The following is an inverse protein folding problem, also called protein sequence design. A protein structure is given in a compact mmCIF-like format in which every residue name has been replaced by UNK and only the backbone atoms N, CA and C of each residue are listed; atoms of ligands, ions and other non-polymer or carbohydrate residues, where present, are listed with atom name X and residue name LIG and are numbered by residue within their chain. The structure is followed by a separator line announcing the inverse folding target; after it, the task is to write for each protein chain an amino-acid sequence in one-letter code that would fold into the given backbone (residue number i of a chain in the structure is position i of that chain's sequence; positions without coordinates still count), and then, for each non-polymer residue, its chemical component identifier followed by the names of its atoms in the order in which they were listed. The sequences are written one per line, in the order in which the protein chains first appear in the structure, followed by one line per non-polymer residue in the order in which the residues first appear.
data_IF_940271942530
#
_entry.id   IF_940271942530
#
_cell.length_a   1.000
_cell.length_b   1.000
_cell.length_c   1.000
_cell.angle_alpha   90.00
_cell.angle_beta   90.00
_cell.angle_gamma   90.00
#
_symmetry.space_group_name_H-M   'P 1'
#
loop_
_entity.id
_entity.type
_entity.pdbx_description
1 polymer ?
#
# COMPACT_ATOMS: atom_id res chain seq x y z
N UNK A 1 -42.56 -49.83 -7.03
CA UNK A 1 -41.93 -49.22 -7.47
C UNK A 1 -41.84 -47.66 -7.03
N UNK A 2 -42.83 -46.80 -6.84
CA UNK A 2 -42.76 -45.37 -6.34
C UNK A 2 -42.16 -44.85 -5.54
N UNK A 3 -41.52 -46.04 -4.25
CA UNK A 3 -40.71 -45.78 -2.86
C UNK A 3 -39.46 -46.22 -2.82
N UNK A 4 -39.16 -46.97 -4.07
CA UNK A 4 -37.49 -47.07 -4.37
C UNK A 4 -37.08 -45.64 -5.01
N UNK A 5 -37.50 -44.98 -5.62
CA UNK A 5 -37.40 -43.89 -6.44
C UNK A 5 -36.92 -42.54 -5.68
N UNK A 6 -37.58 -42.52 -4.50
CA UNK A 6 -37.48 -41.21 -4.09
C UNK A 6 -36.47 -41.39 -2.97
N UNK A 7 -36.04 -42.97 -2.66
CA UNK A 7 -34.53 -43.01 -1.97
C UNK A 7 -33.60 -42.58 -2.94
N UNK A 8 -33.29 -43.38 -3.89
CA UNK A 8 -32.07 -42.98 -4.78
C UNK A 8 -31.74 -41.47 -5.04
N UNK A 9 -33.31 -40.70 -5.15
CA UNK A 9 -33.37 -38.73 -5.41
C UNK A 9 -32.54 -38.67 -3.87
N UNK A 10 -32.96 -39.05 -2.76
CA UNK A 10 -32.28 -38.21 -1.58
C UNK A 10 -30.91 -38.66 -1.35
N UNK A 11 -30.11 -39.90 -1.92
CA UNK A 11 -28.80 -40.36 -1.47
C UNK A 11 -28.35 -39.72 -2.84
N UNK A 12 -28.42 -39.36 -3.55
CA UNK A 12 -27.95 -38.51 -5.17
C UNK A 12 -27.59 -37.15 -4.21
N UNK A 13 -28.84 -36.48 -4.17
CA UNK A 13 -28.96 -35.01 -3.35
C UNK A 13 -27.75 -35.10 -2.23
N UNK A 14 -27.98 -36.30 -1.29
CA UNK A 14 -26.50 -36.36 -0.08
C UNK A 14 -24.92 -36.13 -0.80
N UNK A 15 -25.09 -37.20 -1.57
CA UNK A 15 -23.64 -37.47 -2.12
C UNK A 15 -22.94 -35.86 -2.90
N UNK A 16 -24.14 -35.39 -3.51
CA UNK A 16 -24.16 -34.05 -4.17
C UNK A 16 -23.75 -32.96 -3.30
N UNK A 17 -24.36 -32.81 -2.31
CA UNK A 17 -23.94 -31.83 -1.02
C UNK A 17 -22.70 -32.10 -0.56
N UNK A 18 -22.26 -33.63 0.08
CA UNK A 18 -21.06 -33.40 0.59
C UNK A 18 -19.66 -33.31 -0.50
N UNK A 19 -19.56 -33.60 -1.37
CA UNK A 19 -18.61 -33.37 -2.45
C UNK A 19 -18.57 -31.61 -3.01
N UNK A 20 -19.64 -30.87 -2.05
CA UNK A 20 -19.75 -29.58 -2.45
C UNK A 20 -18.49 -29.01 -1.63
N UNK A 21 -18.51 -29.64 -0.10
CA UNK A 21 -17.24 -28.62 1.03
C UNK A 21 -16.32 -29.37 1.04
N UNK A 22 -15.32 -29.96 0.24
CA UNK A 22 -13.68 -29.94 -0.04
C UNK A 22 -13.13 -29.37 -1.33
N UNK A 23 -13.59 -28.36 -1.11
CA UNK A 23 -12.43 -27.03 -1.95
C UNK A 23 -11.34 -27.26 -1.06
N UNK A 24 -10.47 -28.03 -1.02
CA UNK A 24 -9.05 -27.76 -0.28
C UNK A 24 -8.63 -27.42 -0.65
N UNK A 25 -8.64 -25.87 -0.03
CA UNK A 25 -6.73 -25.19 -0.05
C UNK A 25 -5.47 -25.76 0.09
N UNK A 26 -4.93 -25.75 -1.57
CA UNK A 26 -3.27 -26.40 -1.70
C UNK A 26 -2.77 -25.17 -0.67
N UNK A 27 -2.18 -25.77 0.70
CA UNK A 27 -1.28 -25.22 1.29
C UNK A 27 -0.15 -26.20 1.14
N UNK A 28 0.74 -25.54 -0.15
CA UNK A 28 1.74 -26.37 -0.36
C UNK A 28 2.78 -26.12 -0.07
N UNK A 29 3.42 -27.19 1.02
CA UNK A 29 4.72 -27.30 1.54
C UNK A 29 5.80 -26.71 1.00
N UNK A 30 6.67 -25.29 0.91
CA UNK A 30 7.54 -24.80 0.33
C UNK A 30 8.80 -25.89 1.10
N UNK A 31 9.80 -26.18 0.04
CA UNK A 31 10.56 -26.89 0.81
C UNK A 31 11.76 -25.66 0.48
N UNK A 32 12.25 -25.38 0.98
CA UNK A 32 13.52 -24.40 0.73
C UNK A 32 14.86 -24.93 -0.18
N UNK A 33 14.83 -23.62 -1.40
CA UNK A 33 15.60 -24.17 -2.05
C UNK A 33 16.99 -23.35 -1.69
N UNK A 34 18.12 -24.70 -1.70
CA UNK A 34 20.05 -24.18 -1.25
C UNK A 34 20.05 -22.25 -2.38
N UNK A 35 20.54 -21.37 -1.56
CA UNK A 35 21.48 -20.71 -2.11
C UNK A 35 22.61 -20.42 -2.32
N UNK A 36 23.34 -20.40 -3.42
CA UNK A 36 24.35 -20.37 -3.94
C UNK A 36 25.46 -19.13 -3.17
N UNK A 37 26.45 -19.53 -2.35
CA UNK A 37 27.53 -18.78 -1.54
C UNK A 37 28.17 -18.44 -2.55
N UNK A 38 28.27 -16.76 -2.78
CA UNK A 38 29.02 -16.39 -3.54
C UNK A 38 30.20 -15.98 -3.27
N UNK A 39 31.34 -16.17 -3.41
CA UNK A 39 32.52 -15.26 -2.53
C UNK A 39 33.13 -14.43 -3.36
N UNK A 40 33.34 -13.44 -2.05
CA UNK A 40 33.86 -11.75 -2.32
C UNK A 40 35.11 -12.53 -2.93
N UNK A 41 35.94 -11.65 -4.21
CA UNK A 41 37.32 -11.14 -3.64
C UNK A 41 37.75 -9.38 -4.28
N UNK A 42 38.38 -8.86 -2.95
CA UNK A 42 38.70 -7.68 -2.62
C UNK A 42 39.49 -7.38 -4.10
N UNK A 43 39.49 -6.35 -4.70
CA UNK A 43 40.22 -5.19 -5.29
C UNK A 43 40.49 -3.67 -4.99
N UNK A 44 41.50 -3.29 -4.77
CA UNK A 44 42.21 -1.80 -4.29
C UNK A 44 42.27 -1.51 -5.41
N UNK A 45 41.80 0.13 -6.12
CA UNK A 45 42.90 1.02 -6.39
C UNK A 45 41.69 2.45 -6.44
N UNK A 46 42.41 3.54 -5.50
CA UNK A 46 41.85 4.52 -4.70
C UNK A 46 42.51 6.04 -5.79
N UNK A 47 41.49 6.32 -6.89
CA UNK A 47 41.75 8.16 -6.90
C UNK A 47 40.85 8.79 -7.84
N UNK A 48 39.38 8.80 -7.03
CA UNK A 48 38.53 9.22 -7.69
C UNK A 48 38.07 10.53 -7.10
N UNK A 49 37.82 11.85 -7.75
CA UNK A 49 37.92 13.04 -7.41
C UNK A 49 36.15 13.17 -6.54
N UNK A 50 35.65 14.15 -5.31
CA UNK A 50 34.72 13.82 -4.42
C UNK A 50 33.09 13.78 -5.75
N UNK A 51 32.67 12.54 -6.24
CA UNK A 51 31.12 12.67 -6.88
C UNK A 51 30.57 13.46 -5.47
N UNK A 52 30.40 14.39 -5.66
CA UNK A 52 28.73 14.74 -4.50
C UNK A 52 27.34 14.06 -4.96
N UNK A 53 27.78 12.68 -4.74
CA UNK A 53 26.38 11.88 -4.77
C UNK A 53 25.39 12.90 -4.92
N UNK A 54 24.56 12.92 -5.53
CA UNK A 54 23.37 13.54 -5.48
C UNK A 54 22.72 12.76 -4.16
N UNK A 55 22.33 13.97 -2.93
CA UNK A 55 21.49 13.29 -1.87
C UNK A 55 20.74 12.62 -2.28
N UNK A 56 20.24 11.64 -1.89
CA UNK A 56 18.95 10.64 -2.20
C UNK A 56 17.90 12.07 -1.65
N UNK A 57 16.41 12.24 -2.57
CA UNK A 57 15.61 13.12 -2.00
C UNK A 57 14.91 12.62 -0.74
N UNK A 58 15.04 13.31 0.35
CA UNK A 58 14.26 12.52 1.38
C UNK A 58 13.01 12.89 1.30
N UNK A 59 11.90 12.52 0.96
CA UNK A 59 10.48 11.68 1.22
C UNK A 59 10.44 12.04 2.53
N UNK A 60 9.25 13.80 2.79
CA UNK A 60 9.40 13.84 3.97
C UNK A 60 7.65 13.19 4.25
N UNK A 61 7.59 12.33 5.53
CA UNK A 61 6.10 12.48 5.98
C UNK A 61 5.18 13.64 6.70
N UNK A 62 4.60 13.64 5.66
CA UNK A 62 4.01 15.06 5.81
C UNK A 62 2.98 15.07 7.33
N UNK A 63 2.85 13.96 8.16
CA UNK A 63 2.27 14.17 9.42
C UNK A 63 3.06 14.15 10.50
N UNK A 64 4.60 14.16 9.78
CA UNK A 64 5.96 14.55 10.88
C UNK A 64 5.82 16.30 10.47
N UNK A 65 5.22 16.73 9.77
CA UNK A 65 5.72 18.26 9.80
C UNK A 65 4.63 19.13 11.25
N UNK A 66 5.58 20.14 11.50
CA UNK A 66 4.81 20.96 12.24
C UNK A 66 4.83 22.26 11.73
N UNK A 67 3.32 23.01 12.37
CA UNK A 67 2.67 24.30 11.93
C UNK A 67 2.76 24.41 10.04
N UNK A 68 1.78 23.35 9.70
CA UNK A 68 1.65 23.23 8.17
C UNK A 68 0.37 23.75 7.69
N UNK A 69 0.88 24.57 6.38
CA UNK A 69 0.20 24.88 6.13
C UNK A 69 -0.48 24.51 4.40
N UNK A 70 -1.61 24.06 4.02
CA UNK A 70 -2.19 23.88 3.08
C UNK A 70 -2.59 24.39 1.15
N UNK A 71 -2.11 24.82 0.92
CA UNK A 71 -2.37 25.28 -0.28
C UNK A 71 -2.58 24.83 -1.86
N UNK A 72 -3.91 24.36 -2.42
CA UNK A 72 -4.22 23.21 -3.02
C UNK A 72 -2.83 22.08 -3.50
N UNK A 73 -2.11 21.65 -4.04
CA UNK A 73 -1.19 20.08 -4.19
C UNK A 73 0.23 21.09 -3.44
N UNK A 74 0.23 22.32 -2.17
CA UNK A 74 1.52 22.49 -2.05
C UNK A 74 1.04 22.31 -0.40
N UNK A 75 1.72 21.53 0.49
CA UNK A 75 2.02 21.38 1.78
C UNK A 75 3.29 21.83 2.59
N UNK A 76 3.23 23.31 2.98
CA UNK A 76 4.40 23.57 3.88
C UNK A 76 4.54 23.53 5.27
N UNK A 77 5.59 23.14 5.94
CA UNK A 77 5.74 22.76 7.04
C UNK A 77 7.40 22.39 7.86
N UNK A 78 7.33 22.02 8.89
CA UNK A 78 8.70 21.93 9.34
C UNK A 78 9.14 21.16 10.53
N UNK A 79 10.05 20.48 9.40
CA UNK A 79 10.76 19.75 10.74
C UNK A 79 11.62 19.83 11.88
N UNK A 80 11.14 19.76 13.22
CA UNK A 80 11.88 20.22 14.55
C UNK A 80 12.17 21.81 14.52
N UNK A 81 13.08 22.33 14.96
CA UNK A 81 12.73 23.41 15.70
C UNK A 81 13.13 24.98 15.12
N UNK A 82 12.42 24.99 13.87
CA UNK A 82 12.12 26.31 13.62
C UNK A 82 12.41 26.75 12.06
N UNK A 83 13.17 26.34 11.24
CA UNK A 83 13.45 26.37 9.89
C UNK A 83 12.34 26.27 8.83
N UNK A 84 11.36 27.23 8.66
CA UNK A 84 9.90 26.82 7.18
C UNK A 84 10.89 25.99 6.08
N UNK A 85 10.39 24.61 5.78
CA UNK A 85 10.96 24.31 4.76
C UNK A 85 9.15 24.12 3.90
N UNK A 86 9.50 24.14 2.74
CA UNK A 86 8.14 24.13 1.70
C UNK A 86 8.32 22.69 1.14
N UNK A 87 7.51 21.44 0.99
CA UNK A 87 7.15 20.38 0.24
C UNK A 87 5.96 20.39 -0.57
N UNK A 88 6.03 19.91 -1.72
CA UNK A 88 5.34 20.19 -2.77
C UNK A 88 5.01 18.62 -3.53
N UNK A 89 3.38 18.17 -3.15
CA UNK A 89 2.74 16.85 -3.06
C UNK A 89 1.94 17.23 -4.45
N UNK A 90 2.55 16.34 -5.66
CA UNK A 90 1.33 17.05 -6.43
C UNK A 90 0.50 15.68 -6.60
N UNK A 91 -0.34 15.37 -5.47
CA UNK A 91 -1.10 14.00 -5.85
C UNK A 91 -2.74 14.74 -5.08
N UNK A 92 -3.38 15.11 -6.08
CA UNK A 92 -4.67 15.06 -6.62
C UNK A 92 -4.38 15.80 -8.05
N UNK A 93 -4.98 15.29 -8.87
CA UNK A 93 -5.14 15.48 -10.47
C UNK A 93 -4.01 14.95 -11.24
N UNK A 94 -2.96 14.95 -11.45
CA UNK A 94 -2.24 14.14 -12.21
C UNK A 94 -1.72 15.07 -13.12
N UNK A 95 -1.58 16.64 -13.17
CA UNK A 95 -1.47 17.74 -13.83
C UNK A 95 0.13 18.01 -13.26
N UNK A 96 1.17 18.79 -14.00
CA UNK A 96 2.02 19.33 -13.38
C UNK A 96 1.33 20.81 -13.44
N UNK A 97 1.60 21.21 -12.24
CA UNK A 97 1.28 22.97 -11.97
C UNK A 97 1.73 23.72 -13.09
N UNK A 98 1.02 24.55 -13.47
CA UNK A 98 1.53 25.93 -15.12
C UNK A 98 2.05 26.56 -14.05
N UNK A 99 3.19 27.26 -14.50
CA UNK A 99 3.98 28.22 -13.69
C UNK A 99 2.98 29.48 -12.82
N UNK A 100 1.62 29.01 -13.69
CA UNK A 100 0.94 30.49 -13.19
C UNK A 100 0.37 30.16 -11.58
N UNK A 101 -0.05 28.64 -11.99
CA UNK A 101 -0.98 27.73 -10.65
C UNK A 101 0.16 27.95 -8.84
N UNK A 102 1.71 27.48 -9.89
CA UNK A 102 2.30 27.36 -8.45
C UNK A 102 2.60 28.89 -8.11
N UNK A 103 2.93 30.22 -8.78
CA UNK A 103 3.14 31.70 -8.25
C UNK A 103 1.63 31.87 -7.67
N UNK A 104 0.42 31.35 -8.31
CA UNK A 104 -0.71 31.95 -7.42
C UNK A 104 -0.75 31.36 -6.20
N UNK A 105 -0.38 30.03 -5.98
CA UNK A 105 0.01 29.13 -4.55
C UNK A 105 1.00 29.70 -3.45
N UNK A 106 1.98 29.79 -4.26
CA UNK A 106 3.13 30.67 -2.83
C UNK A 106 2.41 32.00 -2.80
N UNK A 107 1.88 32.60 -3.39
CA UNK A 107 1.13 33.21 -3.02
C UNK A 107 0.15 33.97 -2.35
N UNK A 108 -0.70 32.80 -2.09
CA UNK A 108 -1.55 32.39 -1.10
C UNK A 108 -0.81 32.05 0.26
N UNK A 109 0.66 30.71 0.14
CA UNK A 109 1.33 30.25 0.96
C UNK A 109 1.91 31.82 1.82
N UNK A 110 2.93 32.63 1.25
CA UNK A 110 3.24 34.08 1.52
C UNK A 110 2.24 34.55 2.22
N UNK A 111 0.82 34.64 2.10
CA UNK A 111 0.24 35.57 2.83
C UNK A 111 -0.58 34.75 4.47
N UNK A 112 -0.70 33.59 4.06
CA UNK A 112 -0.75 32.32 5.10
C UNK A 112 0.77 32.65 6.02
N UNK A 113 1.49 32.14 5.78
CA UNK A 113 2.75 31.89 6.82
C UNK A 113 3.61 32.84 7.15
N UNK A 114 3.29 34.15 6.60
CA UNK A 114 4.94 35.50 6.48
C UNK A 114 5.95 34.86 6.34
N UNK A 115 5.81 33.93 5.33
CA UNK A 115 7.54 34.16 4.62
C UNK A 115 7.84 34.38 3.93
N UNK A 116 9.35 35.07 3.63
CA UNK A 116 9.50 35.82 2.37
C UNK A 116 9.67 35.51 1.16
N UNK A 117 9.81 36.25 0.24
CA UNK A 117 9.78 36.01 -1.17
C UNK A 117 11.07 35.22 -1.44
N UNK A 118 12.14 35.79 -1.03
CA UNK A 118 13.84 35.05 -1.16
C UNK A 118 13.90 34.01 -0.69
N UNK A 119 13.40 33.60 0.55
CA UNK A 119 13.24 32.34 1.21
C UNK A 119 12.60 31.34 0.97
N UNK A 120 11.41 31.48 0.47
CA UNK A 120 10.30 30.54 -0.68
C UNK A 120 11.43 30.16 -2.23
N UNK A 121 11.51 31.31 -2.97
CA UNK A 121 11.88 31.60 -3.84
C UNK A 121 13.99 30.69 -4.50
N UNK A 122 14.47 30.60 -3.05
CA UNK A 122 15.50 29.93 -3.07
C UNK A 122 15.46 28.18 -2.44
N UNK A 123 14.50 28.21 -1.84
CA UNK A 123 13.82 26.80 -1.59
C UNK A 123 13.08 25.87 -3.00
N UNK A 124 12.61 26.68 -3.61
CA UNK A 124 11.92 26.42 -4.92
C UNK A 124 13.03 25.92 -6.37
N UNK A 125 14.09 27.13 -5.99
CA UNK A 125 14.88 27.04 -7.01
C UNK A 125 15.75 25.91 -6.68
N UNK A 126 15.78 25.48 -5.71
CA UNK A 126 16.57 23.94 -5.51
C UNK A 126 15.71 23.10 -5.45
N UNK A 127 14.54 22.95 -6.41
CA UNK A 127 13.58 21.82 -6.54
C UNK A 127 14.40 21.95 -7.78
N UNK A 128 14.64 20.60 -8.33
CA UNK A 128 15.14 20.01 -9.71
C UNK A 128 14.39 21.47 -10.75
N UNK A 129 14.55 21.84 -11.65
CA UNK A 129 13.52 22.81 -12.88
C UNK A 129 12.42 21.67 -13.64
N UNK A 130 13.17 20.37 -13.18
CA UNK A 130 11.61 19.33 -13.55
C UNK A 130 11.72 18.93 -12.30
N UNK A 131 10.22 19.63 -11.27
CA UNK A 131 10.08 19.07 -9.94
C UNK A 131 9.79 17.54 -10.28
N UNK A 132 10.93 17.24 -9.03
CA UNK A 132 10.98 15.97 -8.14
C UNK A 132 9.75 16.79 -7.35
N UNK A 133 9.04 16.30 -7.61
CA UNK A 133 7.59 15.74 -6.71
C UNK A 133 7.41 14.59 -6.21
N UNK A 134 7.52 14.57 -4.79
CA UNK A 134 7.24 13.05 -4.19
C UNK A 134 5.90 12.91 -4.54
N UNK A 135 5.66 12.51 -5.81
CA UNK A 135 4.20 11.81 -6.37
C UNK A 135 4.68 10.58 -5.35
N UNK A 136 3.51 10.55 -4.08
CA UNK A 136 3.05 9.18 -4.18
C UNK A 136 2.29 8.50 -5.57
N UNK A 137 2.94 8.05 -6.35
CA UNK A 137 2.89 7.42 -7.72
C UNK A 137 2.17 5.80 -7.29
N UNK A 138 3.48 5.30 -6.34
CA UNK A 138 3.29 4.13 -6.31
C UNK A 138 1.98 3.44 -5.53
N UNK A 139 2.00 2.10 -5.20
CA UNK A 139 1.12 1.58 -4.17
C UNK A 139 1.70 1.61 -3.45
N UNK A 140 0.58 1.67 -2.12
CA UNK A 140 1.11 1.27 -0.62
C UNK A 140 0.66 0.56 0.36
N UNK A 141 1.25 -0.62 0.61
CA UNK A 141 1.29 -1.56 1.43
C UNK A 141 1.67 -1.04 3.18
N UNK A 142 1.34 -1.67 4.09
CA UNK A 142 1.89 -1.25 5.41
C UNK A 142 2.04 -2.57 6.02
N UNK A 143 3.24 -2.89 6.67
CA UNK A 143 3.80 -4.20 7.11
C UNK A 143 3.65 -4.09 8.39
N UNK A 144 2.88 -5.26 9.40
CA UNK A 144 3.17 -5.01 11.05
C UNK A 144 3.81 -5.96 11.07
N UNK A 145 4.92 -6.56 11.70
CA UNK A 145 5.93 -7.04 12.53
C UNK A 145 5.95 -7.47 13.54
N UNK A 146 5.49 -8.56 14.06
CA UNK A 146 5.01 -8.56 15.82
C UNK A 146 5.98 -9.68 16.19
N UNK A 147 7.03 -9.57 15.64
CA UNK A 147 8.48 -10.28 16.48
C UNK A 147 9.40 -10.05 16.10
N UNK A 148 10.31 -9.18 17.08
CA UNK A 148 11.60 -8.39 17.16
C UNK A 148 12.59 -9.05 16.76
N UNK A 149 12.66 -10.57 16.62
CA UNK A 149 13.94 -11.10 15.91
C UNK A 149 13.62 -11.22 14.09
N UNK A 150 12.86 -10.83 14.08
CA UNK A 150 11.88 -11.11 12.39
C UNK A 150 12.34 -10.01 11.74
N UNK A 151 12.96 -10.00 10.66
CA UNK A 151 13.51 -8.61 9.88
C UNK A 151 13.03 -9.05 8.67
N UNK A 152 11.74 -8.34 7.89
CA UNK A 152 11.06 -7.88 6.55
C UNK A 152 11.97 -7.33 5.37
N UNK A 153 11.97 -7.56 4.33
CA UNK A 153 12.51 -6.90 3.61
C UNK A 153 11.82 -7.05 1.96
N UNK A 154 10.71 -5.94 1.56
CA UNK A 154 10.51 -6.04 0.61
C UNK A 154 11.44 -5.73 -0.57
N UNK A 155 10.68 -6.67 -1.67
CA UNK A 155 11.91 -7.24 -3.38
C UNK A 155 11.37 -6.69 -4.29
N UNK A 156 10.17 -6.00 -3.96
CA UNK A 156 9.73 -4.61 -5.20
C UNK A 156 10.28 -3.90 -5.33
N UNK A 157 10.36 -3.13 -6.41
CA UNK A 157 11.26 -1.93 -6.77
C UNK A 157 10.45 -1.09 -6.02
N UNK A 158 11.44 -0.57 -4.77
CA UNK A 158 10.79 0.37 -4.03
C UNK A 158 10.65 1.77 -4.17
N UNK A 159 9.78 2.45 -4.53
CA UNK A 159 9.87 4.07 -4.65
C UNK A 159 9.95 4.90 -3.35
N UNK A 160 9.20 4.30 -2.18
CA UNK A 160 9.62 4.76 -0.95
C UNK A 160 9.45 4.06 0.24
N UNK A 161 10.23 3.71 1.33
CA UNK A 161 10.66 2.83 2.63
C UNK A 161 9.87 4.00 3.74
N UNK A 162 9.14 3.47 4.63
CA UNK A 162 9.48 4.24 5.82
C UNK A 162 8.97 3.44 7.10
N UNK A 163 10.15 3.46 7.92
CA UNK A 163 9.87 2.24 9.15
C UNK A 163 9.96 3.34 10.23
N UNK A 164 9.40 2.52 11.29
CA UNK A 164 8.90 3.16 12.69
C UNK A 164 8.99 1.85 13.51
N UNK A 165 8.97 1.86 15.17
CA UNK A 165 8.74 0.75 16.06
C UNK A 165 7.28 0.13 16.06
N UNK A 166 6.80 0.68 15.15
CA UNK A 166 4.95 -0.26 14.98
C UNK A 166 4.54 -0.95 13.39
N UNK A 167 5.26 -0.09 12.14
CA UNK A 167 4.79 -1.13 11.20
C UNK A 167 6.24 -0.64 9.96
N UNK A 168 6.14 -1.20 8.95
CA UNK A 168 7.07 -0.77 7.89
C UNK A 168 6.06 0.02 6.52
N UNK A 169 5.71 0.86 6.30
CA UNK A 169 5.15 1.50 5.32
C UNK A 169 6.03 1.85 3.61
N UNK A 170 5.75 1.37 2.76
CA UNK A 170 6.50 1.07 1.26
C UNK A 170 5.58 1.74 0.51
N UNK A 171 6.51 2.13 -0.67
CA UNK A 171 5.65 2.29 -2.00
C UNK A 171 5.95 1.50 -3.28
N UNK A 172 5.63 0.98 -3.98
CA UNK A 172 6.39 0.30 -4.87
C UNK A 172 5.84 0.55 -6.71
N UNK A 173 6.96 0.54 -7.32
CA UNK A 173 6.66 0.94 -8.51
C UNK A 173 5.58 0.13 -9.41
N UNK A 174 4.08 1.04 -9.36
CA UNK A 174 2.99 -0.05 -10.42
C UNK A 174 2.87 0.19 -11.31
N UNK A 175 3.98 0.90 -12.47
CA UNK A 175 4.02 0.54 -13.69
C UNK A 175 4.84 -0.20 -14.04
N UNK A 176 5.63 -1.63 -13.40
CA UNK A 176 5.97 -2.94 -13.36
C UNK A 176 5.31 -3.63 -12.46
N UNK A 177 4.23 -3.32 -12.14
CA UNK A 177 3.98 -4.42 -10.97
C UNK A 177 2.09 -4.04 -11.19
N UNK A 178 1.33 -5.13 -11.48
CA UNK A 178 0.25 -4.68 -11.94
C UNK A 178 -0.82 -5.70 -11.02
N UNK A 179 -2.62 -5.78 -10.82
CA UNK A 179 -2.92 -6.90 -10.16
C UNK A 179 -3.84 -7.24 -11.08
N UNK A 180 -4.23 -8.18 -11.12
CA UNK A 180 -5.81 -8.83 -12.08
C UNK A 180 -6.78 -8.23 -11.18
N UNK A 181 -8.15 -7.95 -11.64
CA UNK A 181 -9.10 -7.85 -11.10
C UNK A 181 -9.74 -9.13 -10.38
N UNK A 182 -10.09 -9.44 -9.31
CA UNK A 182 -10.58 -10.65 -8.50
C UNK A 182 -11.89 -10.68 -9.04
N UNK A 183 -12.28 -11.67 -9.07
CA UNK A 183 -13.59 -12.44 -9.40
C UNK A 183 -14.57 -11.83 -8.67
N UNK A 184 -14.45 -11.69 -6.84
CA UNK A 184 -15.24 -11.49 -5.44
C UNK A 184 -14.71 -10.30 -5.04
N UNK A 185 -15.55 -10.08 -4.33
CA UNK A 185 -15.24 -8.88 -3.95
C UNK A 185 -16.36 -7.82 -3.82
N UNK A 186 -16.55 -6.38 -3.44
CA UNK A 186 -17.46 -6.09 -2.95
C UNK A 186 -18.29 -4.37 -3.78
N UNK A 187 -19.13 -3.94 -4.05
CA UNK A 187 -19.46 -3.05 -4.40
C UNK A 187 -19.63 -1.70 -3.67
N UNK A 188 -19.10 -1.59 -3.91
CA UNK A 188 -18.97 0.21 -2.82
C UNK A 188 -19.11 1.45 -2.66
N UNK A 189 -20.33 2.08 -2.42
CA UNK A 189 -20.22 3.72 -2.95
C UNK A 189 -19.40 4.41 -2.14
N UNK A 190 -18.29 5.21 -2.71
CA UNK A 190 -17.38 5.98 -2.22
C UNK A 190 -17.85 6.66 -1.08
N UNK A 191 -18.94 7.07 -0.57
CA UNK A 191 -19.55 7.54 0.72
C UNK A 191 -19.78 6.86 1.81
N UNK A 192 -19.33 5.91 1.30
CA UNK A 192 -19.23 4.52 2.88
C UNK A 192 -18.33 3.62 2.73
N UNK A 193 -17.06 3.73 2.14
CA UNK A 193 -16.07 3.52 2.17
C UNK A 193 -15.95 3.45 3.85
N UNK A 194 -15.89 4.51 4.17
CA UNK A 194 -15.19 4.16 6.31
C UNK A 194 -16.11 3.02 6.98
N UNK A 195 -17.79 3.10 6.44
CA UNK A 195 -18.13 1.60 6.86
C UNK A 195 -17.93 0.87 6.61
N UNK A 196 -16.77 0.40 4.86
CA UNK A 196 -16.70 -0.73 4.54
C UNK A 196 -15.96 -0.90 5.74
N UNK A 197 -14.62 0.06 5.51
CA UNK A 197 -13.76 -0.33 5.91
C UNK A 197 -13.55 -0.99 7.85
N UNK A 198 -14.33 -0.21 8.36
CA UNK A 198 -14.84 -0.43 9.24
C UNK A 198 -15.30 -2.08 9.62
N UNK A 199 -16.23 -2.37 8.91
CA UNK A 199 -16.82 -3.60 9.06
C UNK A 199 -15.84 -4.62 8.25
N UNK A 200 -14.75 -4.02 7.56
CA UNK A 200 -13.74 -5.51 6.80
C UNK A 200 -12.82 -5.46 8.10
N UNK A 201 -12.25 -4.57 9.23
CA UNK A 201 -11.58 -4.31 10.45
C UNK A 201 -11.85 -5.21 11.26
N UNK A 202 -13.47 -5.12 11.76
CA UNK A 202 -14.32 -6.01 12.43
C UNK A 202 -14.26 -7.36 12.44
N UNK A 203 -14.14 -7.93 11.05
CA UNK A 203 -14.25 -9.05 10.68
C UNK A 203 -12.77 -9.67 10.54
N UNK A 204 -12.19 -8.80 10.32
CA UNK A 204 -10.46 -9.56 10.05
C UNK A 204 -10.42 -9.15 12.21
N UNK A 205 -10.71 -8.83 12.96
CA UNK A 205 -10.45 -8.27 14.32
C UNK A 205 -9.08 -7.74 14.25
N UNK A 206 -8.62 -6.96 13.47
CA UNK A 206 -8.22 -5.71 12.75
C UNK A 206 -7.39 -4.92 14.82
N UNK A 207 -6.53 -4.50 14.85
CA UNK A 207 -6.01 -3.58 15.67
C UNK A 207 -6.63 -1.81 15.54
N UNK A 208 -6.44 -1.17 16.21
CA UNK A 208 -7.00 0.36 16.11
C UNK A 208 -6.12 1.27 15.06
N UNK A 209 -4.48 0.63 15.09
CA UNK A 209 -3.74 0.97 13.93
C UNK A 209 -3.50 0.12 12.79
N UNK A 210 -4.10 -1.31 12.74
CA UNK A 210 -3.96 -1.91 11.58
C UNK A 210 -5.65 -1.56 10.66
N UNK A 211 -6.79 -1.06 11.31
CA UNK A 211 -7.58 -0.61 10.76
C UNK A 211 -7.49 0.79 10.27
N UNK A 212 -6.46 2.25 11.29
CA UNK A 212 -6.60 3.00 10.35
C UNK A 212 -5.06 3.08 9.48
N UNK A 213 -4.21 1.68 9.24
CA UNK A 213 -3.71 1.90 8.04
C UNK A 213 -4.56 1.43 6.90
N UNK A 214 -5.09 0.38 7.00
CA UNK A 214 -5.89 -0.17 6.20
C UNK A 214 -7.43 1.22 5.41
N UNK A 215 -7.68 1.95 6.67
CA UNK A 215 -8.61 3.04 6.16
C UNK A 215 -7.51 4.13 4.92
N UNK A 216 -6.00 3.91 5.72
CA UNK A 216 -5.31 4.97 4.64
C UNK A 216 -5.42 4.63 3.24
N UNK A 217 -4.70 3.50 2.95
CA UNK A 217 -4.76 2.67 1.87
C UNK A 217 -5.48 2.58 0.79
N UNK A 218 -6.97 2.10 1.58
CA UNK A 218 -8.03 2.33 0.45
C UNK A 218 -8.56 3.62 0.21
N UNK A 219 -8.45 4.65 0.94
CA UNK A 219 -8.98 5.73 0.92
C UNK A 219 -7.81 6.13 -0.19
N UNK A 220 -6.65 6.17 0.05
CA UNK A 220 -5.77 6.73 -1.00
C UNK A 220 -5.77 5.86 -2.64
N UNK A 221 -5.89 4.55 -2.47
CA UNK A 221 -6.42 3.89 -3.82
C UNK A 221 -7.64 4.59 -4.47
N UNK A 222 -8.43 4.75 -3.90
CA UNK A 222 -10.10 5.38 -4.31
C UNK A 222 -9.84 6.21 -4.91
N UNK A 223 -9.13 7.39 -4.53
CA UNK A 223 -9.27 8.89 -4.72
C UNK A 223 -8.75 8.91 -6.50
N UNK A 224 -8.52 8.10 -7.00
CA UNK A 224 -8.14 7.81 -8.25
C UNK A 224 -9.32 7.54 -9.22
N UNK A 225 -10.15 6.23 -8.67
CA UNK A 225 -11.50 5.76 -9.20
C UNK A 225 -12.64 7.34 -9.85
N UNK A 226 -12.71 7.54 -10.81
CA UNK A 226 -13.77 8.60 -11.11
C UNK A 226 -15.33 8.05 -11.15
N UNK A 227 -15.56 7.28 -10.82
CA UNK A 227 -17.15 6.89 -10.27
C UNK A 227 -17.41 6.85 -9.14
N UNK A 228 -18.58 6.79 -8.59
CA UNK A 228 -19.13 7.04 -7.25
C UNK A 228 -19.18 5.66 -6.39
N UNK A 229 -18.97 4.65 -7.71
CA UNK A 229 -19.38 3.39 -7.46
C UNK A 229 -17.95 2.53 -7.51
N UNK A 230 -17.54 1.84 -6.03
CA UNK A 230 -15.74 1.36 -6.04
C UNK A 230 -16.25 -0.34 -6.38
N UNK A 231 -15.91 -1.08 -7.11
CA UNK A 231 -14.99 -2.54 -7.12
C UNK A 231 -14.27 -2.65 -5.83
N UNK A 232 -14.27 -3.20 -4.99
CA UNK A 232 -13.15 -3.78 -3.81
C UNK A 232 -13.52 -5.44 -3.76
N UNK A 233 -11.79 -5.97 -4.30
CA UNK A 233 -11.50 -7.09 -4.19
C UNK A 233 -10.64 -7.97 -3.54
N UNK A 234 -10.48 -8.65 -2.62
CA UNK A 234 -9.22 -9.13 -2.25
C UNK A 234 -8.53 -9.98 -3.31
N UNK A 235 -7.15 -9.37 -3.46
CA UNK A 235 -6.43 -10.06 -4.32
C UNK A 235 -5.82 -11.46 -4.06
N UNK A 236 -5.77 -12.29 -4.74
CA UNK A 236 -5.05 -13.93 -4.06
C UNK A 236 -3.65 -13.25 -3.22
N UNK A 237 -3.53 -14.17 -2.21
CA UNK A 237 -1.92 -13.67 -1.71
C UNK A 237 -0.79 -14.72 -2.59
N UNK A 238 -1.60 -15.38 -3.28
CA UNK A 238 -0.24 -16.25 -4.06
C UNK A 238 0.64 -15.05 -4.95
N UNK A 239 -0.84 -14.15 -5.73
CA UNK A 239 -0.53 -13.57 -6.62
C UNK A 239 0.08 -12.25 -5.85
N UNK A 240 -0.45 -11.60 -4.81
CA UNK A 240 0.78 -11.15 -3.89
C UNK A 240 1.93 -11.44 -3.64
N UNK A 241 2.19 -12.43 -3.18
CA UNK A 241 3.45 -13.13 -2.87
C UNK A 241 4.62 -13.11 -4.59
N UNK A 242 3.85 -13.10 -5.30
CA UNK A 242 4.67 -13.23 -6.53
C UNK A 242 4.87 -11.74 -7.41
N UNK A 243 4.40 -11.26 -6.95
CA UNK A 243 4.24 -9.50 -7.29
C UNK A 243 5.09 -9.05 -6.83
N UNK A 244 5.42 -8.97 -5.28
CA UNK A 244 5.54 -8.07 -4.43
C UNK A 244 6.22 -8.57 -3.49
N UNK A 245 7.22 -9.88 -3.53
CA UNK A 245 7.89 -10.66 -2.94
C UNK A 245 8.61 -10.02 -1.64
N UNK A 246 8.44 -10.48 -0.37
CA UNK A 246 9.22 -10.65 0.59
C UNK A 246 10.14 -11.25 1.08
N UNK A 247 11.40 -11.19 1.72
CA UNK A 247 12.00 -11.81 2.02
C UNK A 247 12.00 -11.74 3.57
N UNK A 248 11.92 -12.40 4.21
CA UNK A 248 11.95 -12.76 5.45
C UNK A 248 13.15 -13.61 6.61
N UNK A 249 13.78 -12.97 7.13
CA UNK A 249 14.62 -13.42 8.29
C UNK A 249 14.19 -13.85 9.69
N UNK A 250 13.93 -14.97 10.02
CA UNK A 250 14.03 -15.16 11.50
C UNK A 250 14.27 -16.54 11.75
N UNK A 251 14.23 -16.90 13.12
CA UNK A 251 14.63 -17.68 13.71
C UNK A 251 13.22 -18.97 13.67
N UNK A 252 12.00 -18.37 13.49
CA UNK A 252 10.38 -18.85 14.25
C UNK A 252 9.92 -18.97 12.59
N UNK A 253 10.14 -18.97 11.83
CA UNK A 253 8.91 -18.84 10.41
C UNK A 253 7.81 -18.22 10.56
N UNK A 254 7.59 -16.66 10.81
CA UNK A 254 6.54 -16.40 11.03
C UNK A 254 5.63 -16.79 10.20
N UNK A 255 4.25 -16.87 10.85
CA UNK A 255 3.06 -16.83 10.06
C UNK A 255 2.94 -15.46 9.10
N UNK A 256 2.77 -15.32 7.61
CA UNK A 256 2.69 -14.61 6.38
C UNK A 256 1.16 -13.85 5.97
N UNK A 257 0.29 -12.94 6.60
CA UNK A 257 -0.87 -12.68 6.09
C UNK A 257 -0.66 -11.49 5.11
N UNK A 258 -1.52 -11.68 4.16
CA UNK A 258 -1.35 -10.10 3.11
C UNK A 258 -2.74 -10.26 2.58
N UNK A 259 -3.32 -9.08 3.03
CA UNK A 259 -4.14 -8.43 2.97
C UNK A 259 -4.45 -7.42 1.74
N UNK A 260 -4.13 -7.54 0.45
CA UNK A 260 -4.16 -6.02 -1.04
C UNK A 260 -5.06 -6.48 -1.24
N UNK A 261 -6.15 -5.27 -1.38
CA UNK A 261 -6.82 -5.04 -2.05
C UNK A 261 -7.23 -4.30 -3.07
N UNK A 262 -7.72 -5.03 -4.38
CA UNK A 262 -7.65 -4.21 -5.56
C UNK A 262 -9.38 -3.39 -5.72
N UNK A 263 -8.84 -2.08 -5.75
CA UNK A 263 -9.87 -1.19 -6.52
C UNK A 263 -10.02 -0.85 -7.59
N UNK A 264 -11.44 -0.80 -7.88
CA UNK A 264 -11.61 0.07 -9.67
C UNK A 264 -12.99 0.46 -9.44
N UNK A 265 -13.34 0.68 -11.03
CA UNK A 265 -14.63 1.67 -10.97
C UNK A 265 -15.60 0.23 -11.38
N UNK A 266 -16.49 0.29 -10.48
CA UNK A 266 -17.66 -0.83 -9.97
C UNK A 266 -18.32 -0.38 -11.53
N UNK A 267 -19.53 -1.06 -12.24
CA UNK A 267 -20.63 -1.56 -12.82
C UNK A 267 -21.66 -1.34 -12.04
N UNK A 268 -22.96 -1.82 -12.51
CA UNK A 268 -23.93 -2.75 -11.82
C UNK A 268 -24.34 -4.12 -11.75
N UNK A 269 -22.50 -4.27 -11.65
CA UNK A 269 -22.45 -6.10 -11.54
C UNK A 269 -22.69 -6.38 -9.72
N UNK A 270 -23.46 -7.70 -10.00
CA UNK A 270 -23.83 -8.38 -9.03
C UNK A 270 -22.54 -9.74 -8.84
N UNK A 271 -21.91 -8.65 -7.76
CA UNK A 271 -20.64 -9.59 -7.12
C UNK A 271 -20.39 -10.36 -5.70
N UNK A 272 -20.27 -11.41 -5.39
CA UNK A 272 -20.33 -12.04 -4.19
C UNK A 272 -18.83 -11.51 -3.99
N UNK A 273 -19.06 -11.46 -2.20
CA UNK A 273 -17.98 -11.02 -0.95
C UNK A 273 -17.14 -12.37 -0.85
N UNK A 274 -15.82 -12.31 -1.01
CA UNK A 274 -15.14 -13.12 -0.88
C UNK A 274 -14.92 -13.43 1.05
N UNK A 275 -14.76 -14.82 1.18
CA UNK A 275 -14.83 -14.88 2.61
C UNK A 275 -13.77 -14.71 3.33
N UNK A 276 -13.95 -13.69 4.39
CA UNK A 276 -12.69 -13.57 5.28
C UNK A 276 -12.45 -14.43 6.52
N UNK A 277 -11.29 -14.56 6.72
CA UNK A 277 -11.32 -14.96 8.29
C UNK A 277 -10.55 -14.26 9.14
N UNK A 278 -10.67 -14.73 10.26
CA UNK A 278 -10.18 -13.88 11.61
C UNK A 278 -8.65 -13.75 11.31
N UNK A 279 -8.49 -12.73 12.01
CA UNK A 279 -6.54 -13.23 11.79
C UNK A 279 -6.77 -14.00 13.36
N UNK A 280 -5.54 -15.04 13.38
CA UNK A 280 -4.83 -15.61 14.46
C UNK A 280 -4.03 -15.32 15.08
N UNK A 281 -4.18 -14.39 16.16
CA UNK A 281 -2.83 -13.59 16.06
C UNK A 281 -1.62 -14.76 17.35
N UNK A 282 -1.36 -15.47 16.54
CA UNK A 282 -0.14 -16.29 17.52
C UNK A 282 1.43 -15.78 16.63
N UNK A 283 1.74 -15.30 17.63
CA UNK A 283 3.22 -15.11 17.49
C UNK A 283 4.38 -16.42 17.48
N UNK A 284 5.23 -16.11 16.30
CA UNK A 284 5.59 -14.85 15.69
C UNK A 284 4.40 -14.92 14.12
N UNK A 285 4.15 -13.58 13.61
CA UNK A 285 3.27 -12.97 12.76
C UNK A 285 3.55 -11.93 11.93
N UNK A 286 3.07 -11.85 10.74
CA UNK A 286 3.49 -10.48 9.82
C UNK A 286 2.40 -10.66 9.21
N UNK A 287 1.82 -9.36 9.24
CA UNK A 287 0.16 -8.59 8.45
C UNK A 287 0.61 -7.40 7.75
N UNK A 288 0.07 -8.18 6.17
CA UNK A 288 0.55 -6.90 5.25
C UNK A 288 -1.20 -6.08 5.22
N UNK A 289 -1.25 -4.88 5.07
CA UNK A 289 -2.55 -4.47 4.64
C UNK A 289 -2.08 -3.45 3.17
N UNK A 290 -2.51 -3.60 2.00
CA UNK A 290 -2.52 -2.93 1.01
C UNK A 290 -3.45 -2.66 -0.05
N UNK A 291 -3.60 -1.80 -0.90
CA UNK A 291 -4.59 -1.50 -1.94
C UNK A 291 -4.03 -0.85 -2.42
N UNK A 292 -4.35 -2.30 -4.21
CA UNK A 292 -3.77 -1.16 -5.52
C UNK A 292 -5.20 -0.87 -6.47
N UNK A 293 -4.96 0.47 -6.87
CA UNK A 293 -5.39 1.13 -7.96
C UNK A 293 -5.53 0.45 -9.26
N UNK A 294 -6.70 -0.53 -10.00
CA UNK A 294 -6.52 -0.84 -11.36
C UNK A 294 -7.48 -0.42 -11.73
N UNK A 295 -6.72 0.27 -13.16
CA UNK A 295 -7.20 0.69 -14.18
C UNK A 295 -8.20 -0.28 -15.37
#
# INVERSE_FOLDING_TARGET
MKRLILFAFFALITILIVNSVYAQFDIQNFNPTEVPTVEETENTDTTSRPIISPRPFQCVNLGSLQGTVRVGNIVTGYTGSGTGRVWYSSSVGGGNLTAEELSASIKKIKKKTGLTTTGLRQQLERLPAEGAACITTGVSPTLFIYSSSTNVEPLAPILYLEENDQYLYYEYDSTNISFNKPKEGWVVDKSKLDTFVSNISNTLKLTSLESERLAFELNFSAVDVKTDKLFIGLTPQSEVDKNIPLKITSPNNPIVLRYHFYISSANEETIQPPTLIQIQRNTPFILEVGSYFGN
#
